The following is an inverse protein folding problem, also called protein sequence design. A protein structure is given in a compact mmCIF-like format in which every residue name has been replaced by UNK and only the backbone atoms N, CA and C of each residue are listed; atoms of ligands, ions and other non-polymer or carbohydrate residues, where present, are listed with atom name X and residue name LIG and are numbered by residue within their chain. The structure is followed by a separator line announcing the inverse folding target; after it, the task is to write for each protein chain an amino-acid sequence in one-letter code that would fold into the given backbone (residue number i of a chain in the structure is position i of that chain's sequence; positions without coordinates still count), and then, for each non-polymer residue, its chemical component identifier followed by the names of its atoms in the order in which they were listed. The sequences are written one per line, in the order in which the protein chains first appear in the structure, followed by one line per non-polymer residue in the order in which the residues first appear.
data_IF_430274653043
#
_entry.id   IF_430274653043
#
_cell.length_a   1.000
_cell.length_b   1.000
_cell.length_c   1.000
_cell.angle_alpha   90.00
_cell.angle_beta   90.00
_cell.angle_gamma   90.00
#
_symmetry.space_group_name_H-M   'P 1'
#
loop_
_entity.id
_entity.type
_entity.pdbx_description
1 polymer ?
#
# COMPACT_ATOMS: atom_id res chain seq x y z
N UNK A 1 4.40 5.56 -0.40
CA UNK A 1 3.16 5.14 -0.14
C UNK A 1 3.28 4.24 -1.66
N UNK A 2 3.29 3.31 -2.25
CA UNK A 2 3.22 2.90 -3.65
C UNK A 2 2.86 1.23 -3.70
N UNK A 3 2.84 0.66 -2.49
CA UNK A 3 2.17 -1.31 -2.45
C UNK A 3 0.77 -0.65 -2.67
N UNK A 4 0.66 -1.20 -4.09
CA UNK A 4 -1.07 -1.82 -4.46
C UNK A 4 -1.19 -3.00 -3.65
N UNK A 5 -2.96 -2.83 -3.08
CA UNK A 5 -3.57 -4.00 -2.35
C UNK A 5 -4.97 -4.31 -2.74
N UNK A 6 -5.46 -5.54 -2.29
CA UNK A 6 -6.83 -6.02 -2.58
C UNK A 6 -7.43 -5.85 -1.28
N UNK A 7 -8.97 -6.04 -0.92
CA UNK A 7 -9.42 -6.17 0.28
C UNK A 7 -9.98 -7.35 0.17
N UNK A 8 -10.37 -7.74 -0.95
CA UNK A 8 -10.71 -9.13 -1.05
C UNK A 8 -10.15 -10.47 -0.49
N UNK A 9 -8.81 -10.60 -0.72
CA UNK A 9 -8.07 -11.52 -0.69
C UNK A 9 -6.86 -11.44 0.41
N UNK A 10 -6.20 -12.88 0.98
CA UNK A 10 -5.29 -12.18 1.86
C UNK A 10 -4.47 -12.02 1.68
N UNK A 11 -3.21 -10.77 2.26
CA UNK A 11 -2.60 -9.92 2.06
C UNK A 11 -1.15 -10.83 1.94
N UNK A 12 -0.73 -10.43 0.51
CA UNK A 12 0.59 -11.00 -0.12
C UNK A 12 1.79 -10.34 0.94
N UNK A 13 1.88 -9.04 1.63
CA UNK A 13 2.95 -8.41 1.80
C UNK A 13 2.46 -7.94 3.18
N UNK A 14 2.70 -7.70 4.08
CA UNK A 14 2.66 -7.04 5.46
C UNK A 14 4.12 -6.21 5.81
N UNK A 15 3.47 -5.01 6.23
CA UNK A 15 4.72 -3.97 6.83
C UNK A 15 4.91 -4.11 8.87
N UNK A 16 5.91 -4.70 8.73
CA UNK A 16 6.30 -4.82 10.37
C UNK A 16 7.00 -3.43 11.10
N UNK A 17 6.26 -2.99 12.11
CA UNK A 17 6.90 -1.64 12.80
C UNK A 17 7.57 -2.49 13.86
N UNK A 18 8.55 -1.77 14.36
CA UNK A 18 9.27 -2.18 15.25
C UNK A 18 8.82 -1.83 16.79
N UNK A 19 8.28 -0.77 16.86
CA UNK A 19 7.15 -0.60 18.20
C UNK A 19 6.24 0.64 17.51
N UNK A 20 5.14 0.43 18.66
CA UNK A 20 4.03 1.42 18.16
C UNK A 20 4.47 3.17 18.25
N UNK A 21 5.65 3.50 18.48
CA UNK A 21 6.09 4.83 19.25
C UNK A 21 5.67 5.25 17.11
N UNK A 22 6.05 4.57 16.40
CA UNK A 22 6.97 4.66 14.91
C UNK A 22 5.31 5.08 14.24
N UNK A 23 4.54 4.76 15.08
CA UNK A 23 3.03 5.40 13.97
C UNK A 23 2.87 7.06 14.68
N UNK A 24 3.27 7.32 15.94
CA UNK A 24 3.36 8.58 16.12
C UNK A 24 4.04 9.66 15.96
N UNK A 25 5.54 9.36 15.66
CA UNK A 25 6.63 9.48 14.54
C UNK A 25 6.36 10.31 13.14
N UNK A 26 5.32 9.01 12.81
CA UNK A 26 4.96 9.37 11.05
C UNK A 26 3.56 10.13 11.28
N UNK A 27 3.42 10.65 11.99
CA UNK A 27 1.82 11.72 12.01
C UNK A 27 2.70 13.30 12.25
N UNK A 28 4.39 13.51 12.11
CA UNK A 28 4.36 14.70 12.75
C UNK A 28 5.46 14.78 11.34
N UNK A 29 5.29 13.82 10.39
CA UNK A 29 6.22 14.40 9.10
C UNK A 29 4.94 14.31 8.17
N UNK A 30 6.11 15.27 7.40
CA UNK A 30 5.16 15.57 5.51
C UNK A 30 4.89 14.51 5.11
N UNK A 31 3.31 13.77 4.99
CA UNK A 31 2.79 12.76 4.69
C UNK A 31 2.73 13.08 3.42
N UNK A 32 2.25 14.50 3.07
CA UNK A 32 1.79 14.95 1.51
C UNK A 32 3.25 14.70 0.58
N UNK A 33 3.85 15.17 0.96
CA UNK A 33 5.37 15.25 0.09
C UNK A 33 5.65 13.71 -0.17
N UNK A 34 5.49 12.52 0.78
CA UNK A 34 5.98 11.59 0.64
C UNK A 34 4.78 10.91 -0.70
N UNK A 35 3.93 11.23 -0.53
CA UNK A 35 2.27 10.88 -1.09
C UNK A 35 3.13 11.30 -2.58
N UNK A 36 3.16 12.28 -2.87
CA UNK A 36 3.64 13.02 -4.23
C UNK A 36 4.92 12.42 -4.85
N UNK A 37 6.26 12.40 -3.68
CA UNK A 37 7.35 11.88 -4.10
C UNK A 37 6.79 10.19 -4.94
N UNK A 38 5.98 9.52 -3.74
CA UNK A 38 5.28 8.15 -4.18
C UNK A 38 4.83 8.05 -5.63
N UNK A 39 3.75 9.15 -6.15
CA UNK A 39 3.43 9.05 -7.53
C UNK A 39 4.34 9.32 -8.30
N UNK A 40 5.18 10.39 -7.99
CA UNK A 40 6.37 10.16 -9.62
C UNK A 40 6.91 8.68 -9.47
N UNK A 41 7.12 8.25 -8.34
CA UNK A 41 8.03 6.99 -8.84
C UNK A 41 6.88 5.68 -9.26
N UNK A 42 5.68 6.26 -9.51
CA UNK A 42 4.55 4.82 -9.85
C UNK A 42 4.62 3.77 -8.26
N UNK A 43 3.50 2.80 -8.84
CA UNK A 43 3.48 2.07 -8.05
C UNK A 43 3.92 0.64 -8.24
N UNK A 44 4.71 0.22 -7.41
CA UNK A 44 5.29 -1.24 -7.61
C UNK A 44 4.57 -2.73 -8.16
N UNK A 45 5.10 -3.52 -8.44
CA UNK A 45 4.46 -4.33 -9.36
C UNK A 45 3.52 -4.94 -8.29
N UNK A 46 2.05 -5.78 -8.43
CA UNK A 46 1.27 -6.34 -7.74
C UNK A 46 1.74 -7.20 -7.12
N UNK A 47 1.67 -8.37 -6.37
CA UNK A 47 2.16 -9.25 -5.91
C UNK A 47 0.99 -10.31 -5.39
N UNK A 48 -0.49 -9.76 -6.29
CA UNK A 48 -1.66 -10.59 -6.90
C UNK A 48 -2.11 -10.43 -7.75
N UNK A 49 -2.27 -11.58 -8.74
CA UNK A 49 -3.45 -11.57 -9.62
C UNK A 49 -4.07 -10.87 -9.93
N UNK A 50 -4.68 -10.36 -11.23
CA UNK A 50 -5.33 -9.08 -11.77
C UNK A 50 -7.12 -9.64 -10.82
N UNK A 51 -8.30 -8.76 -10.50
CA UNK A 51 -9.32 -9.35 -9.97
C UNK A 51 -10.10 -9.95 -11.48
N UNK A 52 -10.61 -10.75 -11.45
CA UNK A 52 -11.78 -11.99 -12.26
C UNK A 52 -12.35 -10.89 -11.93
N UNK A 53 -12.52 -10.96 -13.66
CA UNK A 53 -13.76 -10.11 -14.16
C UNK A 53 -15.30 -11.08 -13.74
N UNK A 54 -15.97 -11.52 -12.88
CA UNK A 54 -16.92 -11.90 -13.14
C UNK A 54 -17.76 -11.52 -13.66
N UNK A 55 -18.03 -12.57 -15.00
CA UNK A 55 -19.17 -12.34 -16.17
C UNK A 55 -20.69 -13.12 -15.41
N UNK A 56 -21.19 -12.30 -15.09
CA UNK A 56 -22.59 -12.22 -14.37
C UNK A 56 -23.54 -13.37 -16.04
N UNK A 57 -23.84 -14.41 -15.95
CA UNK A 57 -24.18 -14.78 -16.99
C UNK A 57 -25.83 -14.80 -16.28
#
# INVERSE_FOLDING_TARGET
MRTPYRIDILQPLYFVLPDLKRLFDLAGEDIMAMVEHGMQMGLHAPKFPPKTKSHAA
#
